data_IF_187330130424
#
_entry.id   IF_187330130424
#
_cell.length_a   1.000
_cell.length_b   1.000
_cell.length_c   1.000
_cell.angle_alpha   90.00
_cell.angle_beta   90.00
_cell.angle_gamma   90.00
#
_symmetry.space_group_name_H-M   'P 1'
#
loop_
_entity.id
_entity.type
_entity.pdbx_description
1 polymer ?
#
# COMPACT_ATOMS: atom_id res chain seq x y z
N UNK A 1 -29.54 -45.71 50.21
CA UNK A 1 -29.98 -44.28 49.10
C UNK A 1 -28.72 -43.03 49.29
N UNK A 2 -27.30 -43.70 48.98
CA UNK A 2 -26.71 -42.98 49.61
C UNK A 2 -24.92 -42.96 48.78
N UNK A 3 -25.28 -43.83 47.16
CA UNK A 3 -23.76 -43.67 46.78
C UNK A 3 -24.01 -43.43 45.17
N UNK A 4 -24.60 -42.72 44.81
CA UNK A 4 -24.52 -41.90 43.94
C UNK A 4 -23.80 -40.91 43.68
N UNK A 5 -23.56 -40.17 44.58
CA UNK A 5 -23.02 -38.40 44.36
C UNK A 5 -21.37 -38.40 43.87
N UNK A 6 -20.78 -39.43 44.16
CA UNK A 6 -19.25 -39.58 44.65
C UNK A 6 -18.24 -39.61 43.04
N UNK A 7 -19.43 -39.93 42.05
CA UNK A 7 -18.96 -40.02 40.36
C UNK A 7 -18.87 -38.55 39.42
N UNK A 8 -18.95 -37.58 40.34
CA UNK A 8 -19.26 -36.24 39.54
C UNK A 8 -17.64 -35.33 40.13
N UNK A 9 -17.04 -35.56 40.76
CA UNK A 9 -16.02 -34.97 41.46
C UNK A 9 -14.79 -35.61 40.52
N UNK A 10 -14.46 -35.99 39.54
CA UNK A 10 -13.51 -36.36 38.60
C UNK A 10 -13.16 -35.39 37.43
N UNK A 11 -13.96 -34.82 36.77
CA UNK A 11 -14.05 -33.72 35.47
C UNK A 11 -13.60 -32.09 35.83
N UNK A 12 -13.78 -32.04 37.06
CA UNK A 12 -13.01 -30.54 37.15
C UNK A 12 -11.52 -30.09 36.77
N UNK A 13 -10.71 -30.72 37.38
CA UNK A 13 -9.31 -30.28 36.71
C UNK A 13 -8.96 -30.70 35.26
N UNK A 14 -9.13 -31.85 35.02
CA UNK A 14 -9.21 -32.14 33.62
C UNK A 14 -10.22 -30.75 32.43
N UNK A 15 -11.46 -30.53 32.66
CA UNK A 15 -12.06 -29.67 31.94
C UNK A 15 -11.38 -28.36 31.79
N UNK A 16 -11.33 -27.62 33.31
CA UNK A 16 -10.22 -26.65 33.65
C UNK A 16 -9.32 -26.38 32.58
N UNK A 17 -8.17 -27.53 32.93
CA UNK A 17 -6.83 -27.65 32.20
C UNK A 17 -7.26 -27.33 30.66
N UNK A 18 -8.14 -28.28 30.26
CA UNK A 18 -8.63 -27.76 28.83
C UNK A 18 -8.70 -26.57 27.98
N UNK A 19 -10.00 -25.74 29.33
CA UNK A 19 -10.40 -24.82 29.03
C UNK A 19 -8.99 -23.37 29.19
N UNK A 20 -8.59 -23.69 29.87
CA UNK A 20 -7.14 -22.78 30.10
C UNK A 20 -6.40 -23.34 29.23
N UNK A 21 -5.59 -24.32 28.37
CA UNK A 21 -5.33 -24.33 27.52
C UNK A 21 -6.08 -23.64 26.03
N UNK A 22 -6.59 -24.21 25.91
CA UNK A 22 -7.37 -23.15 24.87
C UNK A 22 -7.72 -22.02 24.71
N UNK A 23 -8.18 -21.38 26.20
CA UNK A 23 -8.17 -20.00 26.73
C UNK A 23 -6.32 -19.32 26.22
N UNK A 24 -5.28 -20.21 26.29
CA UNK A 24 -3.78 -19.73 26.18
C UNK A 24 -3.76 -19.60 24.40
N UNK A 25 -4.16 -20.65 23.88
CA UNK A 25 -3.92 -20.29 22.30
C UNK A 25 -5.08 -19.61 21.44
N UNK A 26 -6.40 -19.12 22.04
CA UNK A 26 -6.81 -18.03 21.83
C UNK A 26 -5.87 -16.60 21.98
N UNK A 27 -5.21 -16.30 23.05
CA UNK A 27 -4.42 -15.25 23.25
C UNK A 27 -3.00 -15.19 21.98
N UNK A 28 -2.48 -16.50 22.32
CA UNK A 28 -1.62 -16.71 21.09
C UNK A 28 -1.66 -16.08 19.60
N UNK A 29 -3.21 -16.72 19.29
CA UNK A 29 -4.01 -16.11 17.58
C UNK A 29 -3.62 -14.77 17.85
N UNK A 30 -3.89 -13.90 18.62
CA UNK A 30 -4.03 -12.46 18.96
C UNK A 30 -2.95 -11.60 18.72
N UNK A 31 -1.40 -12.49 18.60
CA UNK A 31 -0.32 -11.94 18.25
C UNK A 31 -0.29 -11.25 16.53
N UNK A 32 -0.61 -10.20 16.33
CA UNK A 32 -0.91 -9.46 15.01
C UNK A 32 0.47 -9.88 14.17
N UNK A 33 -0.47 -9.92 12.50
CA UNK A 33 0.16 -10.14 11.69
C UNK A 33 0.50 -8.59 11.17
N UNK A 34 1.96 -8.56 11.20
CA UNK A 34 1.96 -7.60 10.06
C UNK A 34 1.51 -6.93 8.94
N UNK A 35 0.30 -6.29 9.35
CA UNK A 35 -0.47 -5.39 8.49
C UNK A 35 -0.10 -4.72 7.27
N UNK A 36 0.81 -5.32 6.79
CA UNK A 36 2.17 -4.87 5.54
C UNK A 36 1.43 -5.08 4.37
N UNK A 37 1.54 -4.14 2.78
CA UNK A 37 1.33 -4.40 1.76
C UNK A 37 2.86 -4.73 0.96
N UNK A 38 2.44 -5.20 -0.07
CA UNK A 38 3.83 -5.24 -1.01
C UNK A 38 3.58 -4.55 -2.04
N UNK A 39 5.03 -4.01 -2.63
CA UNK A 39 4.46 -3.59 -3.97
C UNK A 39 4.67 -4.76 -5.21
N UNK A 40 4.03 -5.19 -5.75
CA UNK A 40 4.01 -6.19 -7.03
C UNK A 40 4.27 -5.77 -8.55
N UNK A 41 5.70 -5.56 -9.48
CA UNK A 41 5.95 -4.85 -10.61
C UNK A 41 5.33 -6.00 -11.51
N UNK A 42 4.86 -5.33 -12.02
CA UNK A 42 3.99 -5.70 -13.48
C UNK A 42 4.02 -4.94 -14.86
N UNK A 43 3.99 -5.83 -15.53
CA UNK A 43 4.55 -5.18 -17.28
C UNK A 43 3.13 -4.62 -17.96
N UNK A 44 2.50 -4.94 -17.64
CA UNK A 44 0.97 -4.83 -18.16
C UNK A 44 0.23 -3.67 -17.70
N UNK A 45 0.52 -3.63 -16.22
CA UNK A 45 0.14 -1.94 -15.45
C UNK A 45 1.28 -0.98 -16.04
N UNK A 46 2.92 -1.19 -16.18
CA UNK A 46 3.14 -0.14 -16.95
C UNK A 46 3.08 0.06 -18.32
N UNK A 47 2.71 -0.66 -19.06
CA UNK A 47 1.95 -0.45 -20.55
C UNK A 47 0.82 0.41 -20.08
N UNK A 48 0.29 0.27 -19.47
CA UNK A 48 -1.02 0.86 -19.20
C UNK A 48 -0.31 2.08 -18.64
N UNK A 49 0.53 2.80 -18.13
CA UNK A 49 0.56 3.99 -17.43
C UNK A 49 1.66 4.35 -19.40
N UNK A 50 2.24 4.04 -19.76
CA UNK A 50 2.80 3.99 -20.94
C UNK A 50 1.94 4.47 -21.72
N UNK A 51 0.52 3.72 -22.33
CA UNK A 51 -0.79 4.41 -23.39
C UNK A 51 -1.39 5.25 -22.57
N UNK A 52 -0.82 5.57 -21.25
CA UNK A 52 -1.34 7.08 -20.39
C UNK A 52 -3.57 6.50 -20.39
N UNK A 53 -3.66 5.06 -20.01
CA UNK A 53 -4.72 4.81 -19.62
C UNK A 53 -4.87 5.41 -18.31
N UNK A 54 -6.19 5.98 -18.14
CA UNK A 54 -6.72 5.56 -16.52
C UNK A 54 -7.56 4.47 -15.63
N UNK A 55 -6.96 4.43 -14.95
CA UNK A 55 -7.43 2.96 -14.09
C UNK A 55 -9.11 3.13 -13.11
N UNK A 56 -9.79 2.10 -13.69
CA UNK A 56 -11.19 2.41 -13.87
C UNK A 56 -11.33 2.03 -11.76
N UNK A 57 -12.25 2.39 -11.32
CA UNK A 57 -12.43 2.33 -9.48
C UNK A 57 -11.47 2.80 -9.02
N UNK A 58 -10.59 3.49 -9.47
CA UNK A 58 -9.27 4.21 -8.37
C UNK A 58 -9.26 5.57 -7.72
N UNK A 59 -8.72 6.22 -6.99
CA UNK A 59 -9.14 7.63 -6.42
C UNK A 59 -7.02 7.44 -6.71
N UNK A 60 -7.34 9.07 -7.81
CA UNK A 60 -5.77 9.27 -8.09
C UNK A 60 -5.26 10.38 -6.82
N UNK A 61 -3.79 10.30 -6.43
CA UNK A 61 -3.12 11.07 -5.87
C UNK A 61 -1.79 11.11 -6.10
N UNK A 62 -1.20 12.73 -6.18
CA UNK A 62 -0.15 12.52 -6.23
C UNK A 62 1.08 13.33 -4.90
N UNK A 63 2.59 12.89 -5.41
CA UNK A 63 3.50 13.90 -4.51
C UNK A 63 4.77 14.40 -5.28
N UNK A 64 4.96 15.41 -4.13
CA UNK A 64 5.92 16.51 -5.03
C UNK A 64 4.67 18.01 -5.53
N UNK A 65 5.75 18.78 -6.61
CA UNK A 65 4.52 19.58 -7.43
C UNK A 65 3.66 19.28 -8.58
N UNK A 66 2.50 19.70 -8.10
CA UNK A 66 1.47 19.14 -9.04
C UNK A 66 1.59 18.97 -10.97
N UNK A 67 2.87 20.13 -11.21
CA UNK A 67 3.51 19.81 -12.58
C UNK A 67 4.73 18.98 -12.49
N UNK A 68 5.39 18.72 -11.76
CA UNK A 68 6.38 17.65 -11.70
C UNK A 68 6.32 16.97 -10.53
N UNK A 69 5.30 15.75 -10.21
CA UNK A 69 5.26 14.97 -9.03
C UNK A 69 6.48 14.50 -9.40
N UNK A 70 6.77 13.44 -8.25
CA UNK A 70 7.76 12.52 -8.06
C UNK A 70 7.17 11.04 -7.90
N UNK A 71 5.98 11.17 -7.38
CA UNK A 71 4.67 9.72 -7.77
C UNK A 71 3.65 9.57 -8.17
N UNK A 72 3.08 9.14 -9.01
CA UNK A 72 1.65 8.86 -9.08
C UNK A 72 1.29 7.38 -7.92
N UNK A 73 -0.03 7.93 -7.46
CA UNK A 73 -0.58 7.28 -6.80
C UNK A 73 -2.26 6.95 -6.83
N UNK A 74 -2.36 5.49 -7.45
CA UNK A 74 -4.06 5.25 -7.47
C UNK A 74 -4.65 3.86 -6.48
N UNK A 75 -5.50 4.89 -5.30
CA UNK A 75 -5.76 3.49 -4.80
C UNK A 75 -7.36 3.17 -5.44
N UNK A 76 -7.49 2.03 -5.37
CA UNK A 76 -8.85 1.29 -5.55
C UNK A 76 -9.98 2.00 -4.40
N UNK A 77 -11.44 2.66 -5.01
CA UNK A 77 -12.25 3.15 -4.01
C UNK A 77 -12.75 2.38 -2.73
N UNK A 78 -12.49 1.09 -2.62
CA UNK A 78 -12.68 0.54 -1.38
C UNK A 78 -11.64 0.82 -0.67
N UNK A 79 -10.76 1.13 -0.90
CA UNK A 79 -9.92 1.71 0.53
C UNK A 79 -9.48 3.06 0.84
N UNK A 80 -9.39 3.82 1.80
CA UNK A 80 -9.29 5.18 1.88
C UNK A 80 -8.05 5.70 2.28
N UNK A 81 -7.13 6.56 1.35
CA UNK A 81 -5.59 7.00 1.82
C UNK A 81 -5.80 7.62 3.38
N UNK A 82 -5.06 6.81 4.13
CA UNK A 82 -4.80 7.49 5.62
C UNK A 82 -3.81 8.24 6.17
N UNK A 83 -3.04 8.79 5.28
CA UNK A 83 -1.39 9.10 5.85
C UNK A 83 -1.50 10.70 6.44
N UNK A 84 -0.69 10.19 8.06
CA UNK A 84 -0.59 11.98 8.01
C UNK A 84 0.28 12.99 7.37
N UNK A 85 0.02 13.91 8.21
CA UNK A 85 0.95 15.05 6.94
C UNK A 85 0.75 15.79 5.61
N UNK A 86 -0.47 15.17 4.99
CA UNK A 86 -0.60 15.74 3.92
C UNK A 86 0.62 15.48 2.28
N UNK A 87 1.15 14.33 2.89
CA UNK A 87 2.08 13.32 2.39
C UNK A 87 1.93 13.06 0.67
N UNK A 88 0.50 13.05 0.45
CA UNK A 88 -0.35 13.00 -0.73
C UNK A 88 -1.80 13.74 -1.10
N UNK A 89 -1.62 14.99 -1.94
CA UNK A 89 -2.16 15.83 -3.12
C UNK A 89 -3.17 14.45 -4.06
N UNK A 90 -4.86 15.03 -3.40
CA UNK A 90 -5.77 14.23 -3.98
C UNK A 90 -5.61 14.99 -5.45
N UNK A 91 -6.28 14.20 -6.59
CA UNK A 91 -6.18 14.88 -7.82
C UNK A 91 -7.60 14.48 -8.69
N UNK A 92 -9.02 15.11 -7.86
CA UNK A 92 -9.94 14.74 -8.73
C UNK A 92 -9.96 15.03 -10.19
N UNK A 93 -10.64 14.24 -10.90
CA UNK A 93 -11.13 13.91 -12.60
C UNK A 93 -9.67 13.64 -13.65
N UNK A 94 -8.94 12.69 -12.74
CA UNK A 94 -7.82 12.68 -13.70
C UNK A 94 -8.46 11.67 -15.10
N UNK A 95 -7.27 12.30 -15.85
CA UNK A 95 -7.57 11.57 -17.31
C UNK A 95 -6.41 11.51 -17.99
N UNK A 96 -5.80 10.89 -19.56
CA UNK A 96 -5.26 10.62 -19.85
C UNK A 96 -4.11 11.76 -20.43
N UNK A 97 -4.64 12.74 -20.50
CA UNK A 97 -4.08 14.56 -20.92
C UNK A 97 -3.22 14.66 -19.73
N UNK A 98 -3.41 14.40 -18.55
CA UNK A 98 -2.81 14.39 -16.95
C UNK A 98 -1.98 12.97 -16.64
N UNK A 99 -2.22 12.18 -17.15
CA UNK A 99 -1.43 10.58 -16.66
C UNK A 99 -0.07 10.76 -17.85
N UNK A 100 -0.48 11.43 -18.66
CA UNK A 100 1.15 11.47 -20.02
C UNK A 100 1.33 12.80 -19.36
N UNK A 101 1.36 13.81 -19.17
CA UNK A 101 2.05 15.22 -18.69
C UNK A 101 2.91 14.51 -17.08
N UNK A 102 2.63 13.33 -16.65
CA UNK A 102 2.82 12.85 -15.41
C UNK A 102 4.17 12.29 -15.55
N UNK A 103 3.56 11.20 -16.49
CA UNK A 103 4.39 9.75 -16.94
C UNK A 103 5.73 10.24 -17.68
N UNK A 104 5.62 11.29 -18.64
CA UNK A 104 6.29 12.31 -19.06
C UNK A 104 7.35 13.13 -18.05
N UNK A 105 7.11 13.30 -17.04
CA UNK A 105 7.79 14.05 -16.04
C UNK A 105 8.51 13.31 -14.99
N UNK A 106 7.94 12.50 -14.65
CA UNK A 106 8.43 11.05 -13.93
C UNK A 106 9.68 10.46 -14.47
N UNK A 107 9.72 9.89 -16.35
CA UNK A 107 10.13 9.15 -16.81
C UNK A 107 10.49 9.86 -17.98
N UNK A 108 11.24 10.74 -18.18
CA UNK A 108 11.41 11.67 -19.33
C UNK A 108 12.33 10.95 -20.38
N UNK A 109 13.13 10.34 -20.25
CA UNK A 109 13.73 9.44 -21.15
C UNK A 109 12.60 8.42 -21.66
N UNK A 110 12.68 8.25 -23.02
CA UNK A 110 11.95 7.05 -23.85
C UNK A 110 12.72 5.66 -23.76
N UNK A 111 14.36 5.85 -23.54
CA UNK A 111 14.80 4.78 -23.73
C UNK A 111 14.59 4.10 -21.98
N UNK A 112 14.23 4.86 -21.03
CA UNK A 112 13.62 4.26 -19.85
C UNK A 112 12.71 3.44 -20.11
N UNK A 113 11.86 3.52 -20.74
CA UNK A 113 10.76 2.84 -21.40
C UNK A 113 10.85 1.00 -22.08
N UNK A 114 11.85 1.24 -22.51
CA UNK A 114 12.77 0.11 -23.61
C UNK A 114 13.62 -0.37 -22.60
N UNK A 115 13.84 0.08 -21.68
CA UNK A 115 15.36 -0.07 -20.73
C UNK A 115 15.16 -1.42 -19.99
N UNK A 116 13.60 -2.07 -19.62
CA UNK A 116 12.76 -2.92 -18.72
C UNK A 116 12.67 -2.22 -17.62
N UNK A 117 13.11 -1.11 -17.01
CA UNK A 117 12.89 -0.37 -15.93
C UNK A 117 11.26 -0.25 -15.84
N UNK A 118 10.99 -1.06 -14.88
CA UNK A 118 9.62 -0.80 -14.13
C UNK A 118 9.23 0.36 -13.53
N UNK A 119 8.11 1.00 -13.56
CA UNK A 119 7.87 2.55 -12.67
C UNK A 119 6.77 2.09 -12.52
N UNK A 120 5.83 1.48 -12.49
CA UNK A 120 4.32 0.76 -12.33
C UNK A 120 4.39 -0.36 -11.47
N UNK A 121 4.30 -0.17 -10.15
CA UNK A 121 4.08 -1.22 -9.45
C UNK A 121 2.46 -1.96 -9.25
N UNK A 122 1.84 -2.48 -8.58
CA UNK A 122 0.99 -3.01 -8.10
C UNK A 122 1.31 -3.09 -6.61
N UNK A 123 0.09 -1.92 -6.07
CA UNK A 123 0.11 -2.66 -4.76
C UNK A 123 -0.81 -3.57 -3.95
N UNK A 124 -0.45 -4.45 -3.40
CA UNK A 124 -0.92 -5.87 -3.20
C UNK A 124 -1.44 -5.58 -1.75
N UNK A 125 -2.74 -5.68 -1.14
CA UNK A 125 -2.52 -6.02 0.13
C UNK A 125 -2.23 -7.38 1.28
N UNK A 126 -2.52 -7.68 2.31
CA UNK A 126 -1.22 -8.85 2.67
C UNK A 126 -1.98 -10.27 2.74
N UNK A 127 -3.14 -10.23 2.12
CA UNK A 127 -3.58 -11.29 1.63
C UNK A 127 -3.67 -11.06 0.16
N UNK A 128 -2.57 -10.53 -0.54
CA UNK A 128 -2.24 -10.62 -1.88
C UNK A 128 -2.90 -9.65 -3.15
N UNK A 129 -4.36 -9.19 -2.56
CA UNK A 129 -5.46 -8.61 -3.49
C UNK A 129 -4.60 -6.84 -3.74
N UNK A 130 -4.68 -6.99 -5.46
CA UNK A 130 -4.45 -6.02 -5.85
C UNK A 130 -5.06 -4.63 -5.49
N UNK A 131 -4.90 -3.59 -4.75
CA UNK A 131 -5.67 -2.55 -3.83
C UNK A 131 -5.59 -1.30 -4.55
N UNK A 132 -4.47 -1.02 -5.78
CA UNK A 132 -3.77 0.11 -6.06
C UNK A 132 -3.03 -0.27 -7.43
N UNK A 133 -2.41 1.08 -7.58
CA UNK A 133 -1.02 1.53 -8.26
C UNK A 133 -0.09 2.15 -7.62
N UNK A 134 1.18 2.08 -7.86
CA UNK A 134 2.04 2.80 -7.60
C UNK A 134 3.05 3.37 -8.97
N UNK A 135 3.27 4.29 -9.53
CA UNK A 135 3.85 4.86 -9.94
C UNK A 135 5.44 6.13 -10.02
N UNK A 136 6.57 5.36 -9.88
CA UNK A 136 7.59 6.07 -9.37
C UNK A 136 8.85 5.85 -10.46
N UNK A 137 9.71 6.97 -10.16
CA UNK A 137 11.42 6.57 -10.08
C UNK A 137 12.03 5.56 -9.32
N UNK A 138 11.35 5.40 -7.76
CA UNK A 138 11.50 4.46 -6.94
C UNK A 138 10.99 3.26 -7.15
N UNK A 139 11.43 2.29 -6.61
CA UNK A 139 10.58 0.70 -6.84
C UNK A 139 10.49 0.14 -5.52
N UNK A 140 10.33 0.92 -4.24
CA UNK A 140 9.99 0.96 -3.13
C UNK A 140 9.38 1.65 -2.12
N UNK A 141 8.64 1.66 -1.67
CA UNK A 141 7.99 2.44 -0.82
C UNK A 141 7.03 1.62 0.54
N UNK A 142 7.02 1.64 1.90
CA UNK A 142 6.48 1.66 2.95
C UNK A 142 4.66 1.23 2.24
N UNK A 143 4.25 0.30 2.63
CA UNK A 143 2.70 -0.23 2.56
C UNK A 143 2.05 -0.02 3.62
N UNK A 144 0.95 0.24 4.68
CA UNK A 144 0.46 -0.12 5.89
C UNK A 144 -0.80 -0.42 5.57
N UNK A 145 -1.28 -1.31 5.99
CA UNK A 145 -3.08 -1.35 5.97
C UNK A 145 -3.19 -1.20 7.47
N UNK A 146 -4.77 -0.65 7.99
CA UNK A 146 -5.19 -0.18 9.18
C UNK A 146 -6.49 -0.48 8.95
N UNK A 147 -6.85 -0.57 9.89
CA UNK A 147 -8.40 -1.16 10.42
C UNK A 147 -9.49 0.10 9.47
N UNK A 148 -10.74 -1.32 9.21
CA UNK A 148 -11.61 -0.30 8.46
C UNK A 148 -10.87 0.45 7.02
N UNK A 149 -10.03 -0.72 6.19
CA UNK A 149 -10.13 -0.27 4.82
C UNK A 149 -8.93 0.56 4.33
N UNK A 150 -8.68 1.11 5.30
CA UNK A 150 -7.72 2.20 5.43
C UNK A 150 -6.02 2.06 5.20
N UNK A 151 -5.68 2.21 4.61
CA UNK A 151 -4.15 2.44 3.58
C UNK A 151 -3.44 3.54 4.00
N UNK A 152 -2.23 3.32 4.38
CA UNK A 152 -1.11 4.20 4.23
C UNK A 152 0.07 4.22 3.64
N UNK A 153 0.01 4.90 2.73
CA UNK A 153 1.43 4.61 1.21
C UNK A 153 2.51 5.99 1.54
N UNK A 154 3.70 5.35 1.57
CA UNK A 154 4.79 5.95 1.68
C UNK A 154 5.51 7.16 0.80
N UNK A 155 5.93 8.38 0.49
CA UNK A 155 6.06 8.65 -0.64
C UNK A 155 7.36 8.32 -0.73
N UNK A 156 8.32 8.57 -2.35
CA UNK A 156 9.60 7.82 -2.66
C UNK A 156 10.17 8.76 -1.80
N UNK A 157 11.71 8.42 -1.28
CA UNK A 157 12.40 8.93 -0.91
C UNK A 157 12.84 10.00 -1.70
N UNK A 158 12.88 11.49 -1.35
CA UNK A 158 13.73 12.58 -1.85
C UNK A 158 15.48 12.04 -2.34
N UNK A 159 15.62 12.24 -3.84
CA UNK A 159 16.64 11.90 -4.50
C UNK A 159 17.30 13.17 -4.68
N UNK A 160 18.00 13.60 -4.42
CA UNK A 160 18.51 15.23 -4.60
C UNK A 160 19.12 15.61 -6.28
N UNK A 161 19.85 13.96 -6.41
CA UNK A 161 20.34 14.13 -8.08
C UNK A 161 18.83 14.24 -9.05
N UNK A 162 17.75 14.18 -9.00
CA UNK A 162 16.66 13.91 -9.48
C UNK A 162 15.93 15.35 -9.81
N UNK A 163 16.53 16.06 -8.68
CA UNK A 163 15.91 17.52 -8.39
C UNK A 163 16.89 18.46 -9.15
N UNK A 164 18.57 18.24 -9.06
CA UNK A 164 19.01 18.57 -9.61
C UNK A 164 18.87 18.68 -10.85
N UNK A 165 18.66 17.61 -12.05
CA UNK A 165 18.56 17.37 -13.04
C UNK A 165 17.27 18.36 -13.39
N UNK A 166 16.32 18.00 -12.63
CA UNK A 166 14.96 19.06 -13.01
C UNK A 166 15.32 20.47 -13.19
N UNK A 167 16.28 21.05 -12.58
CA UNK A 167 16.05 22.26 -12.52
C UNK A 167 15.50 22.76 -11.57
N UNK A 168 15.21 22.30 -10.11
CA UNK A 168 14.15 22.15 -9.25
C UNK A 168 15.38 22.01 -7.67
N UNK A 169 14.83 23.21 -6.74
CA UNK A 169 15.13 23.61 -5.68
C UNK A 169 13.93 22.56 -4.61
N UNK A 170 15.47 21.69 -4.13
CA UNK A 170 14.31 20.99 -3.00
C UNK A 170 13.74 21.67 -1.65
N UNK A 171 12.63 22.36 -1.44
CA UNK A 171 12.30 22.71 -0.35
C UNK A 171 12.60 22.55 1.29
N UNK A 172 13.46 22.66 2.11
CA UNK A 172 13.55 22.46 3.10
C UNK A 172 11.67 21.38 3.47
N UNK A 173 12.23 20.13 3.93
CA UNK A 173 10.71 19.63 4.68
C UNK A 173 11.31 20.45 6.24
N UNK A 174 10.61 21.24 7.06
CA UNK A 174 10.96 21.32 8.53
C UNK A 174 9.80 20.47 9.40
#
# INVERSE_FOLDING_TARGET
MILKLYKYIGIGPRIFNLLATFSVLLFLAACGAANYGTLSRDRDLDNMFSDYEVLPDHRYYSTGGYDAPNAILAIHRDYELDNPGNLWIPVPNIDAGQIRKWVDTIAPDMNYRGSGAYFASYILDPDGKRVGAWYSYTTFTTVKFLEGNKIQVYTPELNKNIYHNRGLRMRSSL
#
